data_IF_134538434514
#
_entry.id   IF_134538434514
#
_cell.length_a   1.000
_cell.length_b   1.000
_cell.length_c   1.000
_cell.angle_alpha   90.00
_cell.angle_beta   90.00
_cell.angle_gamma   90.00
#
_symmetry.space_group_name_H-M   'P 1'
#
loop_
_entity.id
_entity.type
_entity.pdbx_description
1 polymer ?
#
# COMPACT_ATOMS: atom_id res chain seq x y z
N UNK A 1 10.69 54.22 -52.33
CA UNK A 1 11.55 53.81 -51.54
C UNK A 1 11.54 52.93 -50.10
N UNK A 2 12.22 52.01 -49.67
CA UNK A 2 11.38 50.99 -48.97
C UNK A 2 12.54 51.13 -47.06
N UNK A 3 11.44 51.44 -46.12
CA UNK A 3 11.88 50.97 -45.12
C UNK A 3 12.05 49.62 -44.87
N UNK A 4 13.84 49.19 -44.88
CA UNK A 4 13.55 47.37 -44.52
C UNK A 4 13.38 47.30 -42.93
N UNK A 5 12.26 46.35 -42.62
CA UNK A 5 11.45 46.27 -41.59
C UNK A 5 12.32 45.31 -40.94
N UNK A 6 13.02 44.92 -39.89
CA UNK A 6 13.88 44.42 -38.99
C UNK A 6 13.47 43.04 -38.54
N UNK A 7 13.36 41.83 -39.17
CA UNK A 7 12.80 41.09 -39.00
C UNK A 7 13.51 40.07 -37.20
N UNK A 8 12.40 40.10 -36.73
CA UNK A 8 12.77 39.50 -34.90
C UNK A 8 12.27 37.93 -35.47
N UNK A 9 12.90 37.23 -35.52
CA UNK A 9 12.41 35.74 -35.39
C UNK A 9 12.53 35.30 -33.81
N UNK A 10 10.70 35.61 -33.63
CA UNK A 10 10.89 35.75 -32.04
C UNK A 10 10.86 33.68 -32.19
N UNK A 11 11.63 32.81 -31.81
CA UNK A 11 11.53 31.72 -31.50
C UNK A 11 10.56 31.29 -30.04
N UNK A 12 9.07 30.96 -30.28
CA UNK A 12 8.53 30.23 -29.18
C UNK A 12 8.90 29.36 -29.29
N UNK A 13 10.00 29.15 -28.84
CA UNK A 13 10.30 27.66 -27.78
C UNK A 13 8.94 27.00 -26.91
N UNK A 14 7.98 26.36 -27.12
CA UNK A 14 7.19 25.92 -26.35
C UNK A 14 7.72 24.99 -25.89
N UNK A 15 8.09 25.13 -24.11
CA UNK A 15 8.09 23.86 -23.25
C UNK A 15 7.20 23.30 -22.72
N UNK A 16 6.73 22.34 -23.34
CA UNK A 16 5.67 21.24 -23.10
C UNK A 16 6.13 20.02 -21.43
N UNK A 17 5.85 20.95 -20.02
CA UNK A 17 6.15 20.70 -18.81
C UNK A 17 5.11 19.20 -18.94
N UNK A 18 5.81 18.64 -19.30
CA UNK A 18 5.78 17.21 -18.70
C UNK A 18 5.46 16.76 -17.67
N UNK A 19 4.62 17.44 -16.49
CA UNK A 19 4.37 17.39 -15.28
C UNK A 19 4.03 15.74 -15.15
N UNK A 20 4.92 14.92 -14.58
CA UNK A 20 4.57 12.93 -14.44
C UNK A 20 3.89 12.90 -13.19
N UNK A 21 2.77 13.23 -13.50
CA UNK A 21 1.51 12.89 -12.48
C UNK A 21 2.34 11.99 -10.90
N UNK A 22 3.20 11.86 -10.36
CA UNK A 22 3.68 11.09 -9.08
C UNK A 22 2.80 10.69 -8.51
N UNK A 23 2.29 9.25 -9.02
CA UNK A 23 1.11 8.57 -8.71
C UNK A 23 1.58 7.85 -7.06
N UNK A 24 1.15 8.43 -6.09
CA UNK A 24 1.52 7.73 -4.72
C UNK A 24 0.95 6.64 -4.24
N UNK A 25 1.73 5.54 -4.97
CA UNK A 25 1.50 4.42 -4.42
C UNK A 25 0.92 3.88 -3.09
N UNK A 26 -0.36 3.83 -3.11
CA UNK A 26 -0.64 3.67 -1.39
C UNK A 26 0.18 3.31 -0.57
N UNK A 27 0.64 3.99 0.68
CA UNK A 27 1.22 3.38 1.75
C UNK A 27 0.49 2.31 2.53
N UNK A 28 1.26 1.02 2.96
CA UNK A 28 0.61 0.15 4.25
C UNK A 28 0.13 1.10 5.54
N UNK A 29 -0.38 0.13 6.40
CA UNK A 29 -0.65 0.78 7.74
C UNK A 29 0.54 0.76 8.73
N UNK A 30 1.63 0.39 7.89
CA UNK A 30 3.00 -0.07 9.02
C UNK A 30 3.85 1.37 8.24
N UNK A 31 5.10 1.65 9.04
CA UNK A 31 6.18 2.15 8.20
C UNK A 31 7.21 1.47 7.62
N UNK A 32 7.06 1.87 6.27
CA UNK A 32 7.75 1.10 5.43
C UNK A 32 9.57 1.20 5.45
N UNK A 33 10.03 2.38 6.35
CA UNK A 33 11.34 2.16 6.86
C UNK A 33 11.95 1.36 7.83
N UNK A 34 10.78 0.54 8.42
CA UNK A 34 10.76 -0.18 9.16
C UNK A 34 10.56 -1.36 9.03
N UNK A 35 10.01 -2.29 7.52
CA UNK A 35 9.87 -3.07 6.98
C UNK A 35 11.15 -3.89 7.43
N UNK A 36 11.23 -5.38 8.00
CA UNK A 36 12.29 -6.18 8.16
C UNK A 36 12.16 -7.77 7.61
N UNK A 37 11.11 -7.95 6.65
CA UNK A 37 10.58 -9.26 5.91
C UNK A 37 10.65 -8.91 4.77
N UNK A 38 11.28 -9.85 3.63
CA UNK A 38 10.61 -9.75 2.35
C UNK A 38 9.18 -9.69 2.14
N UNK A 39 8.27 -10.19 2.85
CA UNK A 39 7.09 -9.75 2.75
C UNK A 39 6.09 -8.30 3.07
N UNK A 40 6.90 -8.01 4.13
CA UNK A 40 6.68 -6.78 4.34
C UNK A 40 7.50 -5.36 3.68
N UNK A 41 8.44 -5.94 3.06
CA UNK A 41 9.42 -5.28 1.96
C UNK A 41 8.14 -4.97 0.50
N UNK A 42 7.83 -6.48 0.41
CA UNK A 42 6.51 -6.38 -0.95
C UNK A 42 5.41 -5.46 -0.76
N UNK A 43 4.99 -5.80 0.49
CA UNK A 43 3.59 -4.84 1.25
C UNK A 43 4.04 -3.98 0.71
N UNK A 44 4.90 -2.90 0.78
CA UNK A 44 5.62 -1.78 0.65
C UNK A 44 5.89 -1.05 -0.56
N UNK A 45 5.82 -2.05 -2.10
CA UNK A 45 6.02 -1.88 -3.08
C UNK A 45 4.94 -2.22 -4.47
N UNK A 46 3.76 -2.81 -3.56
CA UNK A 46 2.49 -3.44 -3.96
C UNK A 46 1.39 -2.80 -3.67
N UNK A 47 1.18 -1.49 -4.79
CA UNK A 47 -0.23 -1.15 -4.04
C UNK A 47 -1.70 -1.71 -3.58
N UNK A 48 -1.38 -3.02 -4.29
CA UNK A 48 -3.03 -4.06 -4.14
C UNK A 48 -2.66 -4.53 -2.73
N UNK A 49 -1.34 -5.07 -2.51
CA UNK A 49 -1.03 -5.64 -0.86
C UNK A 49 -0.81 -4.38 -0.07
N UNK A 50 -0.67 -3.71 -0.15
CA UNK A 50 -0.37 -2.00 0.91
C UNK A 50 -2.24 -1.70 0.96
N UNK A 51 -3.34 -1.83 -0.11
CA UNK A 51 -4.66 -1.81 0.13
C UNK A 51 -4.66 -2.63 1.02
N UNK A 52 -4.67 -3.49 0.86
CA UNK A 52 -4.92 -4.58 1.63
C UNK A 52 -4.91 -4.66 2.91
N UNK A 53 -3.91 -4.69 3.35
CA UNK A 53 -3.25 -4.26 4.51
C UNK A 53 -3.93 -3.10 5.69
N UNK A 54 -4.24 -1.81 4.67
CA UNK A 54 -5.13 -0.89 5.52
C UNK A 54 -6.45 -1.23 5.53
N UNK A 55 -7.12 -2.03 4.66
CA UNK A 55 -8.45 -2.36 4.99
C UNK A 55 -8.41 -3.13 5.56
N UNK A 56 -7.34 -4.06 6.16
CA UNK A 56 -7.53 -5.35 6.93
C UNK A 56 -7.23 -4.49 8.64
N UNK A 57 -6.25 -3.17 8.68
CA UNK A 57 -5.98 -2.61 9.71
C UNK A 57 -7.35 -1.58 10.17
N UNK A 58 -8.36 -1.15 9.18
CA UNK A 58 -9.49 -0.61 9.61
C UNK A 58 -10.41 -1.16 10.02
N UNK A 59 -10.14 -2.47 9.54
CA UNK A 59 -11.13 -3.60 10.18
C UNK A 59 -10.94 -3.83 11.68
N UNK A 60 -9.72 -4.05 11.72
CA UNK A 60 -9.16 -4.41 13.08
C UNK A 60 -9.40 -3.53 14.22
N UNK A 61 -8.80 -2.76 14.16
CA UNK A 61 -9.36 -1.18 14.71
C UNK A 61 -10.79 -1.00 15.20
N UNK A 62 -11.68 -1.51 14.05
CA UNK A 62 -13.11 -1.08 14.35
C UNK A 62 -13.49 -2.54 15.44
N UNK A 63 -12.86 -3.68 15.14
CA UNK A 63 -13.46 -5.01 16.20
C UNK A 63 -12.85 -4.86 17.72
N UNK A 64 -12.12 -3.96 17.43
CA UNK A 64 -10.84 -3.77 18.73
C UNK A 64 -11.66 -2.53 19.52
N UNK A 65 -12.62 -1.60 19.29
CA UNK A 65 -12.46 -0.62 19.77
C UNK A 65 -14.40 -1.26 19.86
N UNK A 66 -15.04 -2.43 19.37
CA UNK A 66 -16.59 -2.75 19.40
C UNK A 66 -16.48 -4.17 20.67
N UNK A 67 -14.98 -4.30 20.84
CA UNK A 67 -14.93 -5.83 22.02
C UNK A 67 -14.90 -5.47 22.99
N UNK A 68 -15.27 -6.49 24.17
CA UNK A 68 -14.80 -6.71 25.58
C UNK A 68 -13.09 -6.90 25.69
N UNK A 69 -12.42 -6.24 27.24
CA UNK A 69 -11.43 -6.20 27.22
C UNK A 69 -10.80 -7.98 26.74
N UNK A 70 -11.59 -8.59 27.40
CA UNK A 70 -11.27 -10.28 27.15
C UNK A 70 -11.24 -10.41 25.87
N UNK A 71 -11.92 -10.14 25.07
CA UNK A 71 -11.94 -10.39 23.10
C UNK A 71 -11.21 -9.82 22.68
N UNK A 72 -10.42 -8.29 22.84
CA UNK A 72 -9.83 -7.34 22.54
C UNK A 72 -8.03 -8.20 22.60
N UNK A 73 -8.09 -8.95 23.92
CA UNK A 73 -7.01 -9.80 24.09
C UNK A 73 -6.49 -10.92 23.32
N UNK A 74 -7.81 -11.39 22.99
CA UNK A 74 -7.94 -12.84 22.01
C UNK A 74 -7.53 -12.02 20.89
N UNK A 75 -8.10 -11.33 20.52
CA UNK A 75 -8.26 -10.81 18.72
C UNK A 75 -6.55 -10.55 19.01
N UNK A 76 -6.10 -9.46 19.65
CA UNK A 76 -4.62 -8.80 19.56
C UNK A 76 -3.84 -10.19 19.46
N UNK A 77 -3.88 -10.77 20.34
CA UNK A 77 -2.75 -11.97 20.47
C UNK A 77 -3.30 -12.46 19.14
N UNK A 78 -4.24 -13.31 17.95
CA UNK A 78 -4.17 -13.88 17.13
C UNK A 78 -3.93 -12.90 16.06
N UNK A 79 -4.06 -11.75 15.62
CA UNK A 79 -3.50 -10.68 14.95
C UNK A 79 -2.00 -10.80 14.71
N UNK A 80 -1.33 -11.28 16.01
CA UNK A 80 0.23 -11.08 16.07
C UNK A 80 0.66 -12.64 15.31
N UNK A 81 0.03 -13.52 15.46
CA UNK A 81 0.17 -14.71 15.17
C UNK A 81 -0.23 -14.93 13.48
N UNK A 82 -1.24 -14.01 13.31
CA UNK A 82 -1.36 -13.56 11.89
C UNK A 82 -0.34 -13.49 11.02
N UNK A 83 0.01 -12.11 11.54
CA UNK A 83 1.39 -11.39 11.46
C UNK A 83 2.59 -12.52 10.59
N UNK A 84 2.91 -13.20 11.60
CA UNK A 84 3.99 -14.40 11.42
C UNK A 84 3.54 -15.12 10.39
N UNK A 85 2.04 -15.50 10.08
CA UNK A 85 1.76 -16.83 9.65
C UNK A 85 1.97 -15.89 7.62
N UNK A 86 1.30 -14.64 7.67
CA UNK A 86 1.67 -13.77 6.54
C UNK A 86 3.46 -13.87 6.24
N UNK A 87 3.87 -13.22 7.15
CA UNK A 87 5.36 -13.35 6.83
C UNK A 87 6.43 -14.67 6.46
N UNK A 88 5.23 -15.85 6.71
CA UNK A 88 6.26 -17.16 5.77
C UNK A 88 5.89 -17.32 4.83
N UNK A 89 5.06 -16.62 3.82
CA UNK A 89 4.66 -16.29 2.44
C UNK A 89 6.34 -16.34 1.80
N UNK A 90 7.34 -16.53 2.51
CA UNK A 90 8.80 -16.29 1.32
C UNK A 90 8.89 -17.60 1.46
N UNK A 91 8.38 -18.71 1.98
CA UNK A 91 8.41 -20.05 1.41
C UNK A 91 7.85 -19.85 0.36
N UNK A 92 7.32 -19.61 -0.31
CA UNK A 92 5.91 -19.65 -1.20
C UNK A 92 6.72 -19.67 -2.62
N UNK A 93 6.80 -20.18 -3.58
CA UNK A 93 6.80 -20.23 -4.94
C UNK A 93 6.05 -18.45 -5.70
N UNK A 94 5.15 -18.56 -5.37
CA UNK A 94 4.47 -17.29 -5.54
C UNK A 94 4.35 -16.97 -4.19
N UNK A 95 5.17 -15.66 -3.74
CA UNK A 95 5.17 -15.16 -2.86
C UNK A 95 4.08 -14.06 -2.65
N UNK A 96 3.60 -12.94 -4.00
CA UNK A 96 2.67 -12.01 -3.96
C UNK A 96 1.38 -12.80 -4.00
N UNK A 97 1.34 -13.71 -4.79
CA UNK A 97 0.19 -14.57 -4.40
C UNK A 97 -0.30 -15.11 -2.78
N UNK A 98 0.83 -15.69 -2.46
CA UNK A 98 0.74 -16.20 -1.19
C UNK A 98 0.18 -15.36 -0.01
N UNK A 99 1.14 -13.28 -0.04
CA UNK A 99 0.59 -12.60 0.44
C UNK A 99 -0.91 -12.05 0.39
N UNK A 100 -1.37 -11.77 -1.14
CA UNK A 100 -2.70 -11.74 -1.06
C UNK A 100 -3.47 -12.18 -0.70
N UNK A 101 -3.74 -13.19 -0.48
CA UNK A 101 -4.43 -14.73 0.04
C UNK A 101 -4.59 -14.86 1.38
N UNK A 102 -3.61 -14.54 2.15
CA UNK A 102 -3.26 -14.33 3.80
C UNK A 102 -3.93 -13.13 4.20
N UNK A 103 -4.18 -12.63 3.41
CA UNK A 103 -5.07 -10.75 3.52
C UNK A 103 -6.26 -10.84 3.08
N UNK A 104 -7.05 -11.68 1.98
CA UNK A 104 -8.16 -11.75 1.70
C UNK A 104 -8.86 -12.56 2.52
N UNK A 105 -8.36 -13.76 3.25
CA UNK A 105 -8.24 -14.79 4.18
C UNK A 105 -9.33 -14.12 5.40
N UNK A 106 -8.09 -13.10 5.85
CA UNK A 106 -7.65 -12.83 6.73
C UNK A 106 -9.03 -11.90 7.09
N UNK A 107 -9.09 -10.81 6.12
CA UNK A 107 -10.37 -9.89 5.99
C UNK A 107 -12.09 -10.59 5.83
N UNK A 108 -11.96 -11.86 5.55
CA UNK A 108 -13.01 -12.39 5.57
C UNK A 108 -13.02 -13.00 6.94
N UNK A 109 -11.97 -13.87 7.84
CA UNK A 109 -12.09 -13.99 9.16
C UNK A 109 -12.75 -13.15 9.74
N UNK A 110 -12.35 -12.30 9.63
CA UNK A 110 -12.44 -10.69 10.76
C UNK A 110 -14.26 -10.30 10.27
N UNK A 111 -14.52 -10.37 8.88
CA UNK A 111 -16.33 -10.02 8.64
C UNK A 111 -17.24 -10.63 9.33
N UNK A 112 -16.46 -11.80 9.36
CA UNK A 112 -17.78 -13.43 10.15
C UNK A 112 -17.51 -13.01 11.22
N UNK A 113 -16.93 -12.23 12.14
CA UNK A 113 -16.77 -12.40 13.54
C UNK A 113 -18.47 -11.66 14.08
#
# INVERSE_FOLDING_TARGET
>A
MTIERRRVLASVAAVLCLTSAQTWAASPSFDCAKASSEVEQLICKDAELARLDRSLAELYATLLKNSSANAQKSLKTEQRGWVKGRNDCWKSDDLRGCVADEYRLRISELKDR
#
